data_IF_206988061696
#
_entry.id   IF_206988061696
#
_cell.length_a   1.000
_cell.length_b   1.000
_cell.length_c   1.000
_cell.angle_alpha   90.00
_cell.angle_beta   90.00
_cell.angle_gamma   90.00
#
_symmetry.space_group_name_H-M   'P 1'
#
loop_
_entity.id
_entity.type
_entity.pdbx_description
1 polymer ?
#
# COMPACT_ATOMS: atom_id res chain seq x y z
N UNK A 1 -23.44 12.46 -15.95
CA UNK A 1 -22.83 11.36 -16.32
C UNK A 1 -21.68 11.26 -16.20
N UNK A 2 -21.11 10.68 -15.44
CA UNK A 2 -19.27 10.76 -14.92
C UNK A 2 -19.19 8.88 -15.11
N UNK A 3 -18.93 8.50 -16.63
CA UNK A 3 -18.65 6.90 -16.44
C UNK A 3 -16.88 6.38 -15.89
N UNK A 4 -16.90 6.03 -15.29
CA UNK A 4 -15.63 5.29 -15.20
C UNK A 4 -15.80 3.95 -14.82
N UNK A 5 -15.37 3.14 -15.78
CA UNK A 5 -15.29 1.45 -15.57
C UNK A 5 -14.42 1.43 -16.73
N UNK A 6 -13.22 0.83 -16.32
CA UNK A 6 -12.09 0.29 -17.56
C UNK A 6 -11.18 -1.51 -16.97
N UNK A 7 -12.12 -2.10 -17.41
CA UNK A 7 -11.02 -3.46 -17.12
C UNK A 7 -10.51 -4.51 -18.38
N UNK A 8 -9.29 -4.56 -18.43
CA UNK A 8 -8.38 -5.36 -19.35
C UNK A 8 -7.80 -6.17 -18.87
N UNK A 9 -7.40 -7.35 -19.11
CA UNK A 9 -6.84 -8.42 -18.71
C UNK A 9 -5.44 -7.77 -18.99
N UNK A 10 -4.17 -7.82 -18.79
CA UNK A 10 -3.50 -7.48 -19.01
C UNK A 10 -2.11 -8.71 -18.51
N UNK A 11 -1.24 -9.11 -19.31
CA UNK A 11 0.36 -9.61 -19.07
C UNK A 11 0.48 -9.16 -17.93
N UNK A 12 1.44 -10.31 -16.70
CA UNK A 12 1.79 -9.58 -15.54
C UNK A 12 2.96 -8.95 -16.00
N UNK A 13 3.53 -8.63 -16.86
CA UNK A 13 4.60 -7.62 -17.51
C UNK A 13 4.31 -6.62 -17.50
N UNK A 14 3.33 -6.53 -18.74
CA UNK A 14 2.68 -4.98 -19.01
C UNK A 14 2.12 -4.28 -17.93
N UNK A 15 1.67 -5.06 -16.53
CA UNK A 15 1.12 -4.57 -15.84
C UNK A 15 2.48 -4.38 -14.81
N UNK A 16 3.53 -4.76 -14.80
CA UNK A 16 4.92 -3.94 -14.12
C UNK A 16 5.26 -2.71 -14.69
N UNK A 17 5.26 -2.61 -16.09
CA UNK A 17 5.77 -1.79 -17.10
C UNK A 17 4.77 -0.64 -16.86
N UNK A 18 3.47 -1.02 -16.21
CA UNK A 18 2.63 0.47 -16.55
C UNK A 18 2.26 1.23 -14.76
N UNK A 19 2.21 0.04 -13.97
CA UNK A 19 2.80 0.44 -12.87
C UNK A 19 3.98 1.34 -12.33
N UNK A 20 5.20 1.00 -13.15
CA UNK A 20 6.65 0.96 -12.71
C UNK A 20 6.75 2.98 -13.24
N UNK A 21 6.06 2.45 -14.82
CA UNK A 21 6.07 4.20 -15.35
C UNK A 21 5.23 4.99 -14.56
N UNK A 22 4.21 4.64 -14.24
CA UNK A 22 3.03 5.50 -13.35
C UNK A 22 3.57 6.36 -11.96
N UNK A 23 4.87 5.67 -11.53
CA UNK A 23 5.33 6.06 -10.52
C UNK A 23 4.51 7.14 -9.26
N UNK A 24 3.70 6.29 -8.78
CA UNK A 24 2.91 6.52 -7.53
C UNK A 24 1.89 7.60 -7.84
N UNK A 25 1.24 8.13 -9.21
CA UNK A 25 0.44 8.84 -9.12
C UNK A 25 -0.79 8.24 -8.64
N UNK A 26 -0.94 7.25 -9.08
CA UNK A 26 -2.35 6.58 -8.98
C UNK A 26 -1.91 5.48 -8.42
N UNK A 27 -3.04 4.58 -7.53
CA UNK A 27 -2.74 3.08 -7.00
C UNK A 27 -3.60 2.35 -7.70
N UNK A 28 -3.10 1.01 -8.06
CA UNK A 28 -3.39 0.42 -8.75
C UNK A 28 -3.67 -0.80 -7.86
N UNK A 29 -5.04 -1.88 -8.34
CA UNK A 29 -5.40 -2.73 -7.81
C UNK A 29 -5.68 -3.54 -8.68
N UNK A 30 -4.59 -5.09 -8.36
CA UNK A 30 -4.50 -6.10 -8.62
C UNK A 30 -5.64 -7.12 -8.80
N UNK A 31 -6.03 -7.79 -9.78
CA UNK A 31 -6.79 -9.06 -9.59
C UNK A 31 -6.58 -9.91 -10.39
N UNK A 32 -6.42 -11.67 -9.92
CA UNK A 32 -6.48 -12.49 -10.76
C UNK A 32 -5.69 -14.32 -9.68
N UNK A 33 -6.07 -15.10 -10.22
CA UNK A 33 -6.36 -16.11 -9.78
C UNK A 33 -5.24 -16.24 -8.42
N UNK A 34 -5.25 -16.78 -7.26
CA UNK A 34 -4.51 -17.22 -6.31
C UNK A 34 -3.20 -17.91 -7.03
N UNK A 35 -1.58 -17.57 -6.71
CA UNK A 35 -0.58 -18.57 -7.28
C UNK A 35 -0.26 -17.55 -8.37
N UNK A 36 -1.11 -16.66 -9.35
CA UNK A 36 -0.80 -15.80 -10.45
C UNK A 36 0.81 -15.39 -10.42
N UNK A 37 1.72 -15.27 -8.88
CA UNK A 37 2.93 -14.59 -9.35
C UNK A 37 2.33 -13.09 -8.89
N UNK A 38 1.12 -12.39 -8.34
CA UNK A 38 0.69 -11.21 -7.29
C UNK A 38 1.88 -10.54 -6.70
N UNK A 39 2.75 -11.51 -5.87
CA UNK A 39 3.43 -10.53 -4.90
C UNK A 39 4.88 -10.65 -5.39
N UNK A 40 5.41 -11.57 -6.11
CA UNK A 40 6.56 -11.37 -7.19
C UNK A 40 6.56 -10.17 -8.08
N UNK A 41 5.48 -9.81 -8.54
CA UNK A 41 5.30 -8.76 -9.41
C UNK A 41 5.48 -7.22 -8.38
N UNK A 42 5.17 -7.03 -7.10
CA UNK A 42 4.90 -5.74 -6.24
C UNK A 42 6.72 -6.02 -6.04
N UNK A 43 6.95 -7.22 -5.62
CA UNK A 43 8.85 -6.81 -5.80
C UNK A 43 9.51 -6.26 -6.65
N UNK A 44 9.16 -7.02 -7.89
CA UNK A 44 9.94 -6.65 -9.33
C UNK A 44 9.48 -5.37 -9.59
N UNK A 45 8.41 -4.43 -8.99
CA UNK A 45 8.51 -3.10 -9.60
C UNK A 45 9.06 -2.63 -8.48
N UNK A 46 9.45 -2.89 -7.39
CA UNK A 46 10.64 -2.38 -6.52
C UNK A 46 11.96 -2.25 -6.35
N UNK A 47 12.65 -3.45 -7.35
CA UNK A 47 13.59 -3.44 -7.76
C UNK A 47 13.83 -2.99 -9.15
N UNK A 48 12.83 -2.29 -10.09
CA UNK A 48 12.79 -1.77 -10.89
C UNK A 48 13.01 -0.38 -11.31
N UNK A 49 12.59 -0.03 -9.77
CA UNK A 49 12.22 1.67 -9.21
C UNK A 49 13.16 2.15 -8.19
N UNK A 50 13.75 0.58 -8.05
CA UNK A 50 14.80 1.26 -7.19
C UNK A 50 14.48 1.90 -5.27
N UNK A 51 13.42 0.99 -5.10
CA UNK A 51 12.81 1.93 -3.64
C UNK A 51 12.49 0.79 -2.44
N UNK A 52 12.52 0.44 -1.86
CA UNK A 52 12.93 -0.45 -0.54
C UNK A 52 10.92 -1.28 -0.76
N UNK A 53 11.35 -2.36 -0.56
CA UNK A 53 9.76 -2.98 -0.95
C UNK A 53 9.00 -3.38 0.45
N UNK A 54 8.03 -2.89 0.69
CA UNK A 54 6.86 -2.76 1.80
C UNK A 54 5.53 -3.87 1.27
N UNK A 55 5.78 -5.01 2.40
CA UNK A 55 4.72 -6.37 1.80
C UNK A 55 4.13 -5.96 3.55
N UNK A 56 2.78 -6.23 3.13
CA UNK A 56 1.42 -6.07 4.01
C UNK A 56 0.83 -6.74 3.86
N UNK A 57 0.36 -8.33 4.63
CA UNK A 57 -0.56 -9.36 4.18
C UNK A 57 -1.72 -8.82 5.45
N UNK A 58 -2.32 -8.36 4.39
CA UNK A 58 -3.50 -7.43 5.23
C UNK A 58 -4.89 -8.34 6.28
N UNK A 59 -5.07 -9.60 5.64
CA UNK A 59 -5.52 -10.27 6.90
C UNK A 59 -5.10 -10.56 8.21
N UNK A 60 -3.29 -10.74 8.14
CA UNK A 60 -2.58 -11.08 9.24
C UNK A 60 -2.30 -9.87 9.68
N UNK A 61 -2.83 -9.21 9.70
CA UNK A 61 -1.72 -7.66 10.05
C UNK A 61 -2.58 -6.87 10.98
N UNK A 62 -2.29 -7.18 12.25
CA UNK A 62 -3.39 -6.00 13.53
C UNK A 62 -3.12 -4.35 13.05
N UNK A 63 -3.99 -3.80 13.76
CA UNK A 63 -3.85 -1.96 13.57
C UNK A 63 -2.71 -1.74 14.66
N UNK A 64 -2.54 -2.44 15.55
CA UNK A 64 -1.29 -2.53 16.34
C UNK A 64 0.04 -2.47 16.19
N UNK A 65 0.18 -3.14 15.32
CA UNK A 65 1.13 -3.11 14.39
C UNK A 65 1.69 -1.79 13.60
N UNK A 66 1.15 -0.92 13.27
CA UNK A 66 1.22 0.29 12.99
C UNK A 66 2.26 1.45 13.33
N UNK A 67 1.91 1.24 14.61
CA UNK A 67 2.05 1.97 15.86
C UNK A 67 1.40 2.11 17.02
N UNK A 68 2.27 2.71 17.77
CA UNK A 68 1.77 2.83 19.31
C UNK A 68 1.24 4.27 19.63
N UNK A 69 0.74 4.51 20.53
CA UNK A 69 0.04 5.95 20.84
C UNK A 69 1.16 5.95 22.06
N UNK A 70 1.89 7.54 22.35
CA UNK A 70 2.46 7.78 23.01
C UNK A 70 1.78 9.09 23.56
N UNK A 71 1.67 9.29 24.99
CA UNK A 71 1.57 10.54 25.31
C UNK A 71 3.07 11.90 25.62
N UNK A 72 2.34 12.90 24.69
CA UNK A 72 3.07 13.82 25.43
C UNK A 72 3.41 14.56 26.34
N UNK A 73 3.91 14.73 27.83
CA UNK A 73 3.55 15.28 28.60
C UNK A 73 3.78 16.75 28.59
N UNK A 74 4.46 17.14 27.71
CA UNK A 74 4.71 18.67 27.31
C UNK A 74 3.57 19.54 27.11
N UNK A 75 2.78 18.98 25.62
CA UNK A 75 1.72 19.29 24.67
C UNK A 75 0.49 18.95 25.37
N UNK A 76 0.55 17.84 26.25
CA UNK A 76 -0.77 17.31 26.70
C UNK A 76 -1.55 16.97 25.06
N UNK A 77 -0.78 15.94 24.53
CA UNK A 77 -1.22 15.50 22.77
C UNK A 77 -0.89 14.20 23.16
N UNK A 78 -1.24 13.08 21.89
CA UNK A 78 -0.79 11.90 21.43
C UNK A 78 0.21 12.25 20.74
N UNK A 79 1.44 11.37 20.46
CA UNK A 79 2.05 11.35 19.36
C UNK A 79 1.87 9.60 18.60
N UNK A 80 2.02 9.40 17.42
CA UNK A 80 2.26 7.65 17.14
C UNK A 80 3.67 7.57 16.96
N UNK A 81 3.84 6.05 17.13
CA UNK A 81 5.49 5.94 17.32
C UNK A 81 4.88 5.03 15.79
N UNK A 82 5.16 4.97 14.73
CA UNK A 82 4.95 4.31 13.69
C UNK A 82 6.27 2.88 13.75
N UNK A 83 5.62 1.70 13.84
CA UNK A 83 6.53 0.61 14.07
C UNK A 83 7.83 0.85 12.44
N UNK A 84 9.07 0.43 12.99
CA UNK A 84 9.89 0.74 12.35
C UNK A 84 9.98 -0.51 10.83
N UNK A 85 9.30 -1.45 10.65
CA UNK A 85 8.91 -2.36 9.62
C UNK A 85 8.11 -2.11 8.64
N UNK A 86 7.49 -1.00 8.93
CA UNK A 86 6.86 -0.22 7.72
C UNK A 86 7.51 1.02 6.84
N UNK A 87 8.79 0.91 7.74
CA UNK A 87 9.39 2.08 6.71
C UNK A 87 8.85 3.72 6.99
N UNK A 88 7.89 3.95 7.43
CA UNK A 88 7.26 5.34 7.34
C UNK A 88 8.26 6.29 8.19
N UNK A 89 9.09 6.20 9.11
CA UNK A 89 9.37 6.90 9.47
C UNK A 89 10.89 7.29 8.66
N UNK A 90 10.91 6.51 7.55
CA UNK A 90 12.40 6.46 6.72
C UNK A 90 12.47 7.78 6.01
N UNK A 91 11.12 8.75 5.72
CA UNK A 91 11.03 9.90 4.97
C UNK A 91 11.04 9.46 3.60
N UNK A 92 11.41 8.47 3.22
CA UNK A 92 11.96 8.41 1.51
C UNK A 92 10.76 7.14 0.66
N UNK A 93 10.92 7.68 -0.66
CA UNK A 93 10.02 6.31 -1.51
C UNK A 93 9.97 5.33 -1.01
N UNK A 94 8.94 4.92 -0.66
CA UNK A 94 8.55 2.89 -1.22
C UNK A 94 7.69 2.50 -2.09
N UNK A 95 7.83 1.04 -1.90
CA UNK A 95 6.50 0.76 -2.74
C UNK A 95 6.05 -0.63 -2.05
N UNK A 96 4.80 -0.28 -1.14
CA UNK A 96 4.08 -0.56 -0.87
C UNK A 96 2.77 -1.92 -1.36
N UNK A 97 2.77 -3.09 -0.83
CA UNK A 97 1.84 -3.76 -1.71
C UNK A 97 1.29 -4.28 -0.52
N UNK A 98 -0.30 -3.51 -0.46
CA UNK A 98 -1.57 -4.69 0.57
C UNK A 98 -2.12 -5.58 -0.03
N UNK A 99 -1.99 -6.96 0.30
CA UNK A 99 -2.22 -7.98 -0.16
C UNK A 99 -3.72 -8.61 0.22
N UNK A 100 -4.21 -8.68 -0.36
CA UNK A 100 -6.37 -9.67 -0.36
C UNK A 100 -6.70 -8.16 1.22
N UNK A 101 -6.51 -6.89 0.12
CA UNK A 101 -7.11 -5.32 0.79
C UNK A 101 -8.51 -5.65 1.40
N UNK A 102 -9.06 -6.45 0.45
CA UNK A 102 -10.51 -6.46 0.56
C UNK A 102 -10.50 -7.28 1.68
N UNK A 103 -10.14 -8.02 2.23
CA UNK A 103 -10.43 -9.38 3.30
C UNK A 103 -10.33 -8.39 4.44
N UNK A 104 -9.81 -7.50 4.43
CA UNK A 104 -9.35 -7.32 5.82
C UNK A 104 -9.54 -5.57 6.25
N UNK A 105 -11.12 -5.80 6.27
CA UNK A 105 -11.87 -4.95 6.66
C UNK A 105 -11.77 -3.78 7.58
N UNK A 106 -11.16 -4.38 9.16
CA UNK A 106 -10.77 -3.41 10.29
C UNK A 106 -9.66 -2.67 10.23
N UNK A 107 -8.60 -3.36 9.36
CA UNK A 107 -6.87 -2.86 8.63
C UNK A 107 -7.42 -1.52 7.87
N UNK A 108 -8.43 -1.62 6.69
CA UNK A 108 -8.90 -0.60 5.71
C UNK A 108 -9.33 0.58 6.59
N UNK A 109 -9.53 0.66 7.70
CA UNK A 109 -9.69 1.89 8.82
C UNK A 109 -8.67 2.90 8.87
N UNK A 110 -7.13 2.19 8.38
CA UNK A 110 -5.48 2.97 8.44
C UNK A 110 -5.39 3.44 7.54
N UNK A 111 -5.46 1.76 6.50
CA UNK A 111 -4.60 1.71 5.25
C UNK A 111 -5.55 2.45 4.21
N UNK A 112 -6.80 3.00 3.90
CA UNK A 112 -7.64 3.64 3.15
C UNK A 112 -6.82 4.80 2.89
N UNK A 113 -6.80 5.57 3.30
CA UNK A 113 -6.18 6.52 3.16
C UNK A 113 -4.68 6.76 2.41
N UNK A 114 -3.75 5.59 2.94
CA UNK A 114 -2.90 5.24 1.47
C UNK A 114 -3.21 5.28 0.27
N UNK A 115 -4.46 4.87 -0.19
CA UNK A 115 -5.11 4.67 -1.56
C UNK A 115 -5.14 6.34 -2.40
N UNK A 116 -5.42 7.39 -1.31
CA UNK A 116 -5.69 8.15 -1.85
C UNK A 116 -4.44 9.65 -1.54
N UNK A 117 -4.39 10.79 -2.67
CA UNK A 117 -3.29 12.13 -1.98
C UNK A 117 -4.28 12.65 -1.23
N UNK A 118 -3.36 13.58 -0.24
CA UNK A 118 -2.27 13.16 0.42
C UNK A 118 -2.09 11.52 0.98
N UNK A 119 -0.93 10.87 0.86
CA UNK A 119 -1.00 9.22 1.44
C UNK A 119 -0.46 9.23 2.95
N UNK A 120 -1.10 8.84 3.35
CA UNK A 120 -1.08 8.36 4.75
C UNK A 120 -1.45 7.08 5.41
N UNK A 121 -1.02 6.90 6.68
CA UNK A 121 -1.34 5.71 7.17
C UNK A 121 -1.85 5.83 9.05
N UNK A 122 -3.25 6.00 9.21
CA UNK A 122 -3.44 6.59 9.85
C UNK A 122 -3.55 8.05 10.24
N UNK A 123 -2.68 8.38 11.10
CA UNK A 123 -2.28 9.93 11.74
C UNK A 123 -0.72 10.29 10.48
N UNK A 124 0.37 9.30 10.19
CA UNK A 124 1.31 9.09 10.06
C UNK A 124 1.22 9.33 7.97
N UNK A 125 2.06 10.80 7.58
CA UNK A 125 2.09 10.51 6.46
C UNK A 125 3.33 9.58 5.71
N UNK A 126 3.35 9.11 4.45
CA UNK A 126 4.54 8.09 4.13
C UNK A 126 4.59 8.77 2.92
N UNK A 127 5.85 8.96 1.96
CA UNK A 127 6.57 10.03 1.32
C UNK A 127 5.69 9.73 0.43
N UNK A 128 5.23 10.91 -0.61
CA UNK A 128 4.18 11.48 -1.75
C UNK A 128 5.03 10.48 -3.18
N UNK A 129 6.51 10.10 -3.57
CA UNK A 129 6.63 9.49 -4.36
C UNK A 129 6.40 8.05 -3.99
N UNK A 130 5.67 7.11 -3.26
CA UNK A 130 5.74 5.85 -2.56
C UNK A 130 4.92 6.04 -3.83
N UNK A 131 4.89 4.05 -4.26
CA UNK A 131 3.98 3.37 -4.58
C UNK A 131 2.91 2.39 -4.03
N UNK A 132 1.86 2.53 -4.00
CA UNK A 132 0.81 1.88 -3.58
C UNK A 132 0.07 0.88 -3.90
N UNK A 133 0.01 -0.33 -4.16
CA UNK A 133 -0.86 -1.52 -5.22
C UNK A 133 -1.36 -1.99 -3.92
N UNK A 134 -3.05 -2.47 -4.78
CA UNK A 134 -3.16 -3.37 -3.39
C UNK A 134 -3.43 -4.81 -4.38
N UNK A 135 -3.97 -5.74 -3.80
CA UNK A 135 -4.34 -7.21 -4.59
C UNK A 135 -5.61 -7.34 -3.66
N UNK A 136 -6.26 -8.90 -4.86
CA UNK A 136 -6.99 -9.42 -4.27
C UNK A 136 -7.19 -11.04 -5.22
N UNK A 137 -8.56 -11.72 -4.87
CA UNK A 137 -8.09 -12.36 -5.85
C UNK A 137 -9.53 -12.16 -6.70
N UNK A 138 -9.60 -12.76 -8.12
CA UNK A 138 -10.52 -12.82 -9.41
C UNK A 138 -11.65 -13.60 -8.63
N UNK A 139 -12.89 -13.14 -8.10
CA UNK A 139 -13.58 -13.67 -7.44
C UNK A 139 -14.92 -13.51 -8.64
N UNK A 140 -15.13 -14.86 -9.19
CA UNK A 140 -16.28 -15.09 -9.88
C UNK A 140 -17.51 -14.59 -10.09
#
# INVERSE_FOLDING_TARGET
MSGVNVRFDVSLRDAINIIAKNGGKNTYHLRGEPGIGKTYLGKTIADIVEKPFVYIDCPGTDISEFGIPIPNHETKTVRSYPSEQWGMHLGIPQVYMLDEYAKAKMLQLILHPMLTHPRRVGATMIHPDSIVITTGNLIT
#
